data_IF_517331518973
#
_entry.id   IF_517331518973
#
_cell.length_a   1.000
_cell.length_b   1.000
_cell.length_c   1.000
_cell.angle_alpha   90.00
_cell.angle_beta   90.00
_cell.angle_gamma   90.00
#
_symmetry.space_group_name_H-M   'P 1'
#
loop_
_entity.id
_entity.type
_entity.pdbx_description
1 polymer ?
#
# COMPACT_ATOMS: atom_id res chain seq x y z
N UNK A 1 -24.66 -11.19 -9.08
CA UNK A 1 -24.74 -10.52 -7.32
C UNK A 1 -22.94 -11.77 -7.24
N UNK A 2 -22.22 -11.08 -7.42
CA UNK A 2 -20.68 -11.66 -6.69
C UNK A 2 -20.58 -12.75 -5.67
N UNK A 3 -20.62 -13.80 -5.88
CA UNK A 3 -20.65 -14.23 -4.13
C UNK A 3 -18.99 -15.48 -4.56
N UNK A 4 -18.26 -15.05 -3.29
CA UNK A 4 -17.46 -16.14 -2.91
C UNK A 4 -17.73 -17.36 -2.06
N UNK A 5 -17.34 -18.69 -2.58
CA UNK A 5 -17.35 -20.02 -1.60
C UNK A 5 -16.47 -19.26 -0.61
N UNK A 6 -16.86 -19.20 0.63
CA UNK A 6 -15.67 -19.13 2.11
C UNK A 6 -16.37 -20.02 2.93
N UNK A 7 -17.08 -21.53 2.64
CA UNK A 7 -17.05 -22.41 3.43
C UNK A 7 -16.27 -23.14 3.93
N UNK A 8 -15.18 -22.96 3.23
CA UNK A 8 -13.93 -23.47 3.71
C UNK A 8 -13.74 -23.27 5.52
N UNK A 9 -13.82 -24.03 6.04
CA UNK A 9 -13.91 -24.60 7.37
C UNK A 9 -14.13 -23.33 8.35
N UNK A 10 -15.58 -23.60 8.07
CA UNK A 10 -16.91 -23.30 9.05
C UNK A 10 -16.65 -23.68 10.76
N UNK A 11 -16.06 -25.02 10.77
CA UNK A 11 -15.84 -25.50 12.17
C UNK A 11 -14.47 -26.12 12.92
N UNK A 12 -13.60 -24.37 12.18
CA UNK A 12 -12.08 -24.67 12.51
C UNK A 12 -11.37 -23.17 12.55
N UNK A 13 -10.66 -22.80 13.51
CA UNK A 13 -9.96 -21.69 13.04
C UNK A 13 -9.15 -21.64 11.66
N UNK A 14 -9.62 -19.95 11.41
CA UNK A 14 -9.14 -19.89 10.37
C UNK A 14 -7.85 -19.15 10.20
N UNK A 15 -7.08 -20.73 9.97
CA UNK A 15 -4.97 -20.04 10.11
C UNK A 15 -4.80 -20.45 8.52
N UNK A 16 -3.59 -19.24 8.52
CA UNK A 16 -3.90 -19.09 6.93
C UNK A 16 -2.92 -20.57 6.44
N UNK A 17 -2.50 -20.98 7.22
CA UNK A 17 -1.59 -22.13 6.86
C UNK A 17 -2.20 -23.64 6.95
N UNK A 18 -3.41 -23.49 7.11
CA UNK A 18 -4.12 -24.55 7.24
C UNK A 18 -5.50 -24.01 5.83
N UNK A 19 -5.21 -23.37 4.66
CA UNK A 19 -5.79 -23.42 3.68
C UNK A 19 -5.62 -24.01 2.10
N UNK A 20 -6.10 -24.28 1.65
CA UNK A 20 -5.90 -25.62 0.85
C UNK A 20 -5.42 -24.78 -0.27
N UNK A 21 -3.79 -25.55 -0.62
CA UNK A 21 -2.42 -25.57 -1.24
C UNK A 21 -2.81 -24.82 -3.00
N UNK A 22 -3.78 -25.55 -3.18
CA UNK A 22 -4.51 -24.75 -4.48
C UNK A 22 -4.93 -23.47 -4.93
N UNK A 23 -5.17 -22.97 -3.40
CA UNK A 23 -5.57 -21.34 -3.16
C UNK A 23 -4.48 -20.76 -3.10
N UNK A 24 -3.68 -21.45 -2.94
CA UNK A 24 -2.06 -20.39 -2.21
C UNK A 24 -1.48 -19.83 -3.48
N UNK A 25 -0.93 -18.64 -3.44
CA UNK A 25 -0.32 -17.71 -4.58
C UNK A 25 0.95 -17.02 -3.62
N UNK A 26 1.55 -16.83 -4.41
CA UNK A 26 3.07 -16.58 -3.71
C UNK A 26 3.33 -14.82 -5.13
N UNK A 27 3.56 -13.64 -4.33
CA UNK A 27 3.82 -12.63 -5.35
C UNK A 27 4.59 -11.96 -4.31
N UNK A 28 6.01 -11.44 -4.71
CA UNK A 28 7.35 -10.24 -4.27
C UNK A 28 7.06 -10.90 -2.84
N UNK A 29 6.90 -12.05 -2.93
CA UNK A 29 7.55 -12.84 -1.21
C UNK A 29 6.63 -13.00 -0.40
N UNK A 30 5.01 -12.66 -0.56
CA UNK A 30 4.22 -12.58 -0.07
C UNK A 30 3.14 -13.72 -0.59
N UNK A 31 2.50 -14.46 0.48
CA UNK A 31 1.66 -15.19 0.46
C UNK A 31 0.18 -14.48 0.32
N UNK A 32 -0.91 -15.15 -0.89
CA UNK A 32 -2.16 -15.05 -0.64
C UNK A 32 -3.01 -16.13 -0.82
N UNK A 33 -4.24 -15.77 -0.51
CA UNK A 33 -5.01 -17.15 -1.22
C UNK A 33 -6.02 -16.50 -1.80
N UNK A 34 -6.08 -16.98 -2.80
CA UNK A 34 -6.80 -16.33 -4.22
C UNK A 34 -7.72 -17.43 -4.40
N UNK A 35 -9.16 -16.36 -4.29
CA UNK A 35 -10.85 -16.73 -4.19
C UNK A 35 -10.82 -15.98 -5.48
N UNK A 36 -11.50 -16.78 -6.47
CA UNK A 36 -12.23 -16.41 -7.90
C UNK A 36 -13.14 -16.13 -7.27
N UNK A 37 -14.00 -15.24 -7.68
CA UNK A 37 -15.57 -15.25 -7.39
C UNK A 37 -16.07 -15.66 -8.80
N UNK A 38 -17.80 -16.16 -8.57
CA UNK A 38 -18.77 -16.78 -9.91
C UNK A 38 -18.68 -15.68 -10.65
N UNK A 39 -18.22 -14.39 -10.59
CA UNK A 39 -18.28 -14.16 -12.08
C UNK A 39 -17.40 -13.46 -12.02
N UNK A 40 -15.67 -14.21 -12.43
CA UNK A 40 -14.94 -13.74 -12.41
C UNK A 40 -13.71 -12.83 -12.27
N UNK A 41 -14.14 -12.12 -10.82
CA UNK A 41 -13.52 -11.37 -9.68
C UNK A 41 -12.49 -11.70 -8.97
N UNK A 42 -11.48 -11.38 -8.59
CA UNK A 42 -10.62 -12.09 -7.74
C UNK A 42 -10.25 -11.22 -6.61
N UNK A 43 -10.03 -12.05 -5.31
CA UNK A 43 -9.61 -11.71 -4.19
C UNK A 43 -8.81 -12.14 -3.28
N UNK A 44 -7.45 -11.61 -3.56
CA UNK A 44 -6.07 -12.18 -3.26
C UNK A 44 -6.08 -11.40 -1.63
N UNK A 45 -6.40 -12.80 -0.72
CA UNK A 45 -6.31 -12.06 0.69
C UNK A 45 -5.00 -12.74 1.08
N UNK A 46 -4.76 -11.84 2.15
CA UNK A 46 -3.54 -11.61 3.08
C UNK A 46 -3.68 -12.78 3.84
N UNK A 47 -2.46 -13.20 4.69
CA UNK A 47 -2.64 -13.69 6.18
C UNK A 47 -3.10 -12.77 6.80
N UNK A 48 -3.19 -11.60 7.42
CA UNK A 48 -3.97 -10.50 7.77
C UNK A 48 -5.21 -11.07 7.76
N UNK A 49 -6.06 -10.64 6.44
CA UNK A 49 -7.27 -10.93 5.61
C UNK A 49 -8.15 -12.10 6.39
N UNK A 50 -7.35 -13.14 6.26
CA UNK A 50 -7.80 -14.51 6.27
C UNK A 50 -8.58 -14.61 7.62
N UNK A 51 -8.20 -14.34 8.74
CA UNK A 51 -9.23 -14.63 10.33
C UNK A 51 -10.40 -13.94 10.38
N UNK A 52 -9.98 -12.49 9.36
CA UNK A 52 -11.55 -12.11 9.30
C UNK A 52 -11.97 -11.57 7.84
N UNK A 53 -12.02 -12.75 7.02
CA UNK A 53 -12.55 -12.80 5.76
C UNK A 53 -13.90 -12.67 5.72
N UNK A 54 -15.03 -13.05 6.20
CA UNK A 54 -16.36 -12.94 6.26
C UNK A 54 -16.91 -11.09 6.31
N UNK A 55 -15.48 -10.43 7.07
CA UNK A 55 -15.94 -8.90 7.15
C UNK A 55 -15.37 -8.30 5.61
N UNK A 56 -14.42 -8.75 4.73
CA UNK A 56 -13.87 -8.32 3.90
C UNK A 56 -13.79 -8.57 2.50
N UNK A 57 -15.45 -9.42 2.17
CA UNK A 57 -15.67 -9.81 1.28
C UNK A 57 -16.48 -9.00 0.48
N UNK A 58 -16.07 -9.13 -0.97
CA UNK A 58 -16.82 -7.63 -1.31
C UNK A 58 -18.42 -7.47 -1.22
N UNK A 59 -19.40 -8.52 -0.93
CA UNK A 59 -20.84 -8.55 -0.55
C UNK A 59 -20.63 -7.67 0.38
N UNK A 60 -19.95 -7.32 1.68
CA UNK A 60 -20.00 -6.35 2.89
C UNK A 60 -19.97 -4.99 2.62
N UNK A 61 -19.14 -4.44 1.20
CA UNK A 61 -18.46 -3.55 1.06
C UNK A 61 -18.78 -3.01 -0.14
N UNK A 62 -18.70 -3.22 -1.53
CA UNK A 62 -18.49 -3.44 -3.32
C UNK A 62 -19.95 -3.91 -3.59
N UNK A 63 -20.34 -4.86 -3.56
CA UNK A 63 -21.71 -5.24 -4.55
C UNK A 63 -22.95 -4.33 -4.02
N UNK A 64 -23.87 -3.70 -4.62
CA UNK A 64 -25.35 -3.30 -4.89
C UNK A 64 -25.11 -2.08 -4.33
N UNK A 65 -23.69 -1.46 -4.67
CA UNK A 65 -23.55 0.36 -4.57
C UNK A 65 -23.24 0.15 -2.75
N UNK A 66 -22.87 -0.50 -2.17
CA UNK A 66 -22.58 -0.50 -0.67
C UNK A 66 -21.10 0.44 -0.59
N UNK A 67 -20.37 0.46 -1.23
CA UNK A 67 -19.58 1.55 -1.12
C UNK A 67 -19.77 2.89 -1.31
N UNK A 68 -20.92 3.35 -2.44
CA UNK A 68 -21.55 4.52 -2.74
C UNK A 68 -22.21 4.74 -1.43
N UNK A 69 -23.38 3.64 -0.98
CA UNK A 69 -24.01 4.08 0.20
C UNK A 69 -23.37 4.45 2.04
N UNK A 70 -22.63 3.36 1.72
CA UNK A 70 -22.32 3.53 3.41
C UNK A 70 -20.39 3.88 3.75
N UNK A 71 -19.78 3.96 2.74
CA UNK A 71 -18.49 4.18 2.36
C UNK A 71 -18.60 5.91 2.61
N UNK A 72 -17.73 6.71 3.52
CA UNK A 72 -16.87 7.79 3.71
C UNK A 72 -15.51 8.21 2.98
N UNK A 73 -15.78 8.81 1.70
CA UNK A 73 -14.24 9.00 1.22
C UNK A 73 -13.96 10.20 2.51
N UNK A 74 -12.43 9.72 2.43
CA UNK A 74 -11.23 10.49 3.03
C UNK A 74 -10.69 12.25 3.26
N UNK A 75 -11.56 13.06 3.10
CA UNK A 75 -10.71 14.26 2.81
C UNK A 75 -9.57 14.10 3.23
N UNK A 76 -8.78 15.17 2.36
CA UNK A 76 -7.38 15.34 2.25
C UNK A 76 -6.22 14.22 1.71
N UNK A 77 -6.82 12.84 1.30
CA UNK A 77 -6.09 11.54 0.37
C UNK A 77 -6.40 12.29 -0.90
N UNK A 78 -4.83 11.98 -1.47
CA UNK A 78 -4.66 12.42 -2.57
C UNK A 78 -5.46 11.19 -3.70
N UNK A 79 -5.99 9.96 -3.04
CA UNK A 79 -6.93 9.32 -4.01
C UNK A 79 -8.07 9.31 -3.87
N UNK A 80 -8.63 7.91 -4.35
CA UNK A 80 -10.02 7.52 -4.29
C UNK A 80 -10.14 6.82 -3.15
N UNK A 81 -9.57 6.80 -1.78
CA UNK A 81 -9.74 6.18 -0.37
C UNK A 81 -10.59 6.65 0.40
N UNK A 82 -11.46 5.48 0.70
CA UNK A 82 -12.93 5.65 1.87
C UNK A 82 -12.59 4.73 2.54
N UNK A 83 -13.33 5.08 3.68
CA UNK A 83 -13.71 4.66 5.17
C UNK A 83 -14.93 3.52 4.93
N UNK A 84 -15.05 2.25 5.06
CA UNK A 84 -16.14 1.65 5.14
C UNK A 84 -16.68 0.93 6.23
N UNK A 85 -17.71 0.97 7.28
CA UNK A 85 -17.90 0.36 8.38
C UNK A 85 -18.24 -1.16 7.67
N UNK A 86 -17.64 -2.23 8.17
CA UNK A 86 -18.66 -3.66 8.12
C UNK A 86 -18.50 -4.29 9.31
N UNK A 87 -19.89 -5.25 9.09
CA UNK A 87 -20.23 -5.98 10.54
C UNK A 87 -19.11 -7.08 10.57
N UNK A 88 -18.51 -7.31 12.00
CA UNK A 88 -17.49 -7.99 12.32
C UNK A 88 -17.81 -9.02 13.28
N UNK A 89 -17.42 -9.78 13.88
CA UNK A 89 -18.04 -11.13 15.30
C UNK A 89 -17.65 -10.56 16.14
N UNK A 90 -16.96 -10.05 16.52
CA UNK A 90 -16.09 -9.83 17.55
C UNK A 90 -15.93 -7.82 18.15
N UNK A 91 -16.24 -7.66 16.61
CA UNK A 91 -15.41 -6.00 17.10
C UNK A 91 -16.62 -5.20 16.37
N UNK A 92 -17.12 -4.36 16.51
CA UNK A 92 -18.62 -3.66 16.53
C UNK A 92 -18.04 -2.21 15.64
N UNK A 93 -16.55 -1.87 15.84
CA UNK A 93 -16.38 -0.81 15.12
C UNK A 93 -15.40 -1.29 14.16
N UNK A 94 -15.36 -2.14 13.47
CA UNK A 94 -14.60 -2.81 12.29
C UNK A 94 -14.63 -2.22 11.18
N UNK A 95 -14.03 -1.68 10.49
CA UNK A 95 -13.81 -1.03 9.44
C UNK A 95 -12.70 -1.16 8.52
N UNK A 96 -13.19 -0.83 7.02
CA UNK A 96 -12.16 -0.98 6.24
C UNK A 96 -12.03 0.35 5.93
N UNK A 97 -10.54 0.49 5.26
CA UNK A 97 -10.28 1.51 4.18
C UNK A 97 -10.10 0.69 2.85
N UNK A 98 -10.77 1.20 2.64
CA UNK A 98 -11.08 0.61 0.95
C UNK A 98 -10.22 1.90 -0.06
N UNK A 99 -8.91 1.41 -0.19
CA UNK A 99 -8.08 2.46 -1.81
C UNK A 99 -8.15 1.63 -3.15
N UNK A 100 -8.59 2.47 -3.72
CA UNK A 100 -8.46 2.31 -5.54
C UNK A 100 -6.80 2.47 -5.35
N UNK A 101 -6.67 1.74 -6.36
CA UNK A 101 -4.78 1.61 -6.74
C UNK A 101 -4.62 2.22 -7.85
N UNK A 102 -2.94 3.19 -7.90
CA UNK A 102 -3.49 4.38 -9.00
C UNK A 102 -1.82 3.39 -10.04
N UNK A 103 -1.90 2.32 -9.43
CA UNK A 103 -0.81 1.70 -10.58
C UNK A 103 -0.45 1.85 -11.68
N UNK A 104 0.68 2.26 -12.29
CA UNK A 104 0.69 2.93 -13.71
C UNK A 104 -0.01 4.07 -14.63
N UNK A 105 -0.12 4.81 -13.13
CA UNK A 105 -0.96 6.43 -12.99
C UNK A 105 0.53 6.91 -13.14
N UNK A 106 0.27 8.53 -13.72
CA UNK A 106 1.57 9.50 -13.44
C UNK A 106 1.70 9.76 -11.66
N UNK A 107 3.09 9.52 -11.29
CA UNK A 107 2.92 10.03 -9.95
C UNK A 107 3.45 11.44 -9.60
N UNK A 108 2.61 12.40 -9.55
CA UNK A 108 2.81 13.98 -9.70
C UNK A 108 2.85 14.27 -8.08
N UNK A 109 4.16 13.97 -8.04
CA UNK A 109 4.95 13.87 -5.45
C UNK A 109 4.88 15.73 -5.96
N UNK A 110 4.43 16.17 -5.27
CA UNK A 110 4.52 17.82 -4.74
C UNK A 110 5.10 17.66 -3.62
N UNK A 111 6.01 18.74 -3.43
CA UNK A 111 7.49 19.09 -2.81
C UNK A 111 6.99 20.11 -1.93
N UNK A 112 6.61 20.21 -0.35
CA UNK A 112 6.52 21.40 0.29
C UNK A 112 7.11 22.49 0.48
N UNK A 113 7.51 23.53 0.26
CA UNK A 113 8.14 25.03 -0.30
C UNK A 113 9.47 25.23 0.50
N UNK A 114 9.25 24.42 1.66
CA UNK A 114 9.97 24.27 2.97
C UNK A 114 10.73 23.55 3.22
N UNK A 115 10.60 22.40 2.33
CA UNK A 115 11.45 20.56 2.42
C UNK A 115 12.72 20.76 2.36
N UNK A 116 14.04 20.52 3.02
CA UNK A 116 14.65 20.19 2.69
C UNK A 116 15.53 19.06 2.32
N UNK A 117 15.07 18.85 0.99
CA UNK A 117 15.59 18.06 -0.24
C UNK A 117 16.93 18.40 -0.81
N UNK A 118 17.82 17.22 -0.62
CA UNK A 118 18.95 17.17 -1.63
C UNK A 118 18.47 17.17 -3.11
N UNK A 119 19.83 16.70 -4.04
CA UNK A 119 19.47 16.66 -5.14
C UNK A 119 18.85 15.16 -5.66
N UNK A 120 19.57 14.35 -5.25
CA UNK A 120 19.25 12.71 -4.94
C UNK A 120 17.96 12.09 -4.58
N UNK A 121 17.60 12.86 -3.63
CA UNK A 121 16.22 13.25 -3.25
C UNK A 121 14.60 13.37 -4.15
N UNK A 122 15.36 14.54 -4.66
CA UNK A 122 14.43 15.16 -6.01
C UNK A 122 14.37 14.33 -6.81
N UNK A 123 15.37 13.94 -7.78
CA UNK A 123 15.48 13.25 -8.98
C UNK A 123 14.79 12.37 -8.19
N UNK A 124 14.88 11.01 -7.66
CA UNK A 124 14.02 9.88 -6.92
C UNK A 124 12.24 10.16 -6.92
N UNK A 125 12.57 11.31 -6.36
CA UNK A 125 10.74 12.18 -6.20
C UNK A 125 10.27 12.08 -7.69
N UNK A 126 11.34 12.75 -8.63
CA UNK A 126 11.06 13.36 -10.48
C UNK A 126 10.34 11.97 -11.14
N UNK A 127 10.73 10.85 -10.76
CA UNK A 127 11.04 9.64 -11.74
C UNK A 127 10.03 8.76 -10.69
N UNK A 128 9.42 9.05 -10.03
CA UNK A 128 8.70 8.12 -9.25
C UNK A 128 7.51 7.19 -9.49
N UNK A 129 6.75 6.04 -9.39
CA UNK A 129 5.69 5.41 -9.84
C UNK A 129 5.13 4.99 -8.64
N UNK A 130 3.66 5.11 -8.86
CA UNK A 130 2.85 4.21 -8.15
C UNK A 130 3.18 2.95 -8.04
N UNK A 131 3.25 2.00 -7.04
CA UNK A 131 3.48 0.48 -6.70
C UNK A 131 2.41 0.24 -7.57
N UNK A 132 2.32 -0.97 -8.17
CA UNK A 132 1.39 -2.06 -8.21
C UNK A 132 0.81 -2.67 -7.14
N UNK A 133 -0.42 -2.86 -7.09
CA UNK A 133 -1.13 -3.42 -5.90
C UNK A 133 -0.31 -4.44 -5.13
N UNK A 134 0.18 -5.15 -6.08
CA UNK A 134 0.89 -6.41 -5.11
C UNK A 134 2.53 -5.97 -4.60
N UNK A 135 3.03 -4.69 -5.47
CA UNK A 135 4.15 -4.52 -4.38
C UNK A 135 3.88 -3.10 -3.18
N UNK A 136 2.88 -2.69 -3.56
CA UNK A 136 2.14 -2.01 -2.23
C UNK A 136 2.16 -2.80 -0.72
N UNK A 137 1.45 -3.74 -0.58
CA UNK A 137 1.72 -4.81 0.35
C UNK A 137 2.84 -5.26 0.50
N UNK A 138 3.23 -5.98 -0.95
CA UNK A 138 5.10 -6.27 -0.87
C UNK A 138 5.91 -5.36 0.46
N UNK A 139 5.97 -4.44 0.09
CA UNK A 139 7.09 -3.25 0.80
C UNK A 139 6.49 -3.02 2.20
N UNK A 140 5.27 -2.94 1.90
CA UNK A 140 4.50 -2.62 3.53
C UNK A 140 5.07 -4.09 4.48
N UNK A 141 5.05 -5.67 3.46
CA UNK A 141 5.18 -6.67 4.76
C UNK A 141 6.95 -6.88 5.11
N UNK A 142 7.33 -6.08 4.27
CA UNK A 142 8.74 -5.88 4.51
C UNK A 142 9.38 -4.87 5.23
N UNK A 143 8.70 -3.77 5.21
CA UNK A 143 8.72 -2.75 6.53
C UNK A 143 8.12 -3.46 7.72
N UNK A 144 7.17 -3.82 7.47
CA UNK A 144 6.64 -4.60 8.80
C UNK A 144 7.55 -5.71 9.16
N UNK A 145 8.44 -6.60 8.45
CA UNK A 145 9.36 -7.50 9.22
C UNK A 145 10.68 -6.59 9.75
N UNK A 146 10.60 -5.58 8.88
CA UNK A 146 12.00 -4.80 9.14
C UNK A 146 11.56 -4.39 10.97
N UNK A 147 10.36 -3.33 10.54
CA UNK A 147 10.34 -2.50 12.16
C UNK A 147 9.88 -3.13 13.08
N UNK A 148 8.82 -4.30 12.87
CA UNK A 148 7.54 -4.72 13.90
C UNK A 148 6.96 -3.38 14.30
N UNK A 149 7.10 -3.45 15.38
CA UNK A 149 5.90 -2.59 16.12
C UNK A 149 6.70 -1.08 16.30
N UNK A 150 7.52 -0.68 15.94
CA UNK A 150 8.05 0.35 15.85
C UNK A 150 7.51 1.31 15.01
N UNK A 151 7.25 0.82 13.94
CA UNK A 151 6.56 1.51 13.16
C UNK A 151 5.07 0.85 13.00
N UNK A 152 4.02 1.31 13.54
CA UNK A 152 2.66 1.01 13.40
C UNK A 152 1.71 1.13 11.99
N UNK A 153 1.51 0.35 11.38
CA UNK A 153 1.10 0.22 9.84
C UNK A 153 -0.18 0.00 9.56
N UNK A 154 -1.44 0.10 9.41
CA UNK A 154 -2.78 -0.44 8.51
C UNK A 154 -2.15 -2.13 8.58
N UNK A 155 -3.16 -2.94 8.50
CA UNK A 155 -3.06 -4.56 8.57
C UNK A 155 -3.15 -4.32 7.15
N UNK A 156 -2.57 -4.91 5.70
CA UNK A 156 -3.10 -4.98 4.77
C UNK A 156 -3.82 -6.08 4.58
N UNK A 157 -5.38 -6.56 4.00
CA UNK A 157 -6.22 -7.66 4.50
C UNK A 157 -6.08 -8.23 2.89
N UNK A 158 -6.85 -7.60 2.16
CA UNK A 158 -6.44 -8.11 0.72
C UNK A 158 -6.12 -7.30 -0.39
N UNK A 159 -6.87 -7.65 -1.64
CA UNK A 159 -6.73 -7.13 -2.87
C UNK A 159 -8.02 -8.06 -3.94
N UNK A 160 -8.47 -6.78 -3.93
CA UNK A 160 -9.77 -7.11 -5.06
C UNK A 160 -10.40 -6.48 -6.15
N UNK A 161 -10.10 -7.55 -6.82
CA UNK A 161 -10.56 -6.94 -8.72
C UNK A 161 -11.88 -7.15 -8.82
N UNK A 162 -12.30 -6.26 -9.41
CA UNK A 162 -13.74 -6.74 -9.98
C UNK A 162 -13.67 -6.93 -11.41
N UNK A 163 -14.52 -8.23 -11.59
CA UNK A 163 -14.54 -8.71 -13.16
C UNK A 163 -14.71 -7.39 -14.28
N UNK A 164 -14.94 -6.25 -13.66
CA UNK A 164 -15.46 -5.58 -14.87
C UNK A 164 -14.31 -4.79 -15.42
N UNK A 165 -13.91 -5.09 -16.76
CA UNK A 165 -13.05 -4.26 -17.39
C UNK A 165 -13.06 -2.63 -18.13
N UNK A 166 -12.06 -2.27 -18.06
CA UNK A 166 -11.96 -0.21 -18.38
C UNK A 166 -10.51 -0.46 -19.71
N UNK A 167 -10.91 0.62 -19.97
CA UNK A 167 -10.09 1.27 -21.41
C UNK A 167 -8.79 2.07 -20.60
N UNK A 168 -7.56 2.11 -20.88
CA UNK A 168 -6.71 2.55 -20.78
C UNK A 168 -6.71 3.74 -19.95
N UNK A 169 -7.15 4.84 -20.72
CA UNK A 169 -7.94 6.66 -19.91
C UNK A 169 -8.53 6.33 -18.99
N UNK A 170 -9.39 5.63 -19.07
CA UNK A 170 -10.47 5.21 -17.63
C UNK A 170 -9.70 5.23 -16.42
N UNK A 171 -8.41 3.94 -16.72
CA UNK A 171 -7.90 3.82 -15.67
C UNK A 171 -6.82 4.95 -15.36
N UNK A 172 -6.19 5.98 -16.03
CA UNK A 172 -5.22 6.47 -16.39
C UNK A 172 -4.06 5.93 -16.04
N UNK A 173 -4.21 4.94 -17.17
CA UNK A 173 -2.64 3.61 -17.26
C UNK A 173 -2.01 4.45 -18.41
N UNK A 174 -0.63 4.15 -18.08
CA UNK A 174 0.09 4.87 -18.79
C UNK A 174 0.99 3.37 -19.57
N UNK A 175 0.98 2.87 -21.04
CA UNK A 175 0.55 1.51 -21.93
C UNK A 175 2.01 1.06 -21.84
N UNK A 176 2.98 1.95 -22.12
CA UNK A 176 4.78 1.87 -22.23
C UNK A 176 5.21 0.83 -20.90
N UNK A 177 4.40 1.37 -19.46
CA UNK A 177 4.79 0.82 -18.38
C UNK A 177 4.23 -0.72 -17.99
N UNK A 178 3.27 -1.11 -19.20
CA UNK A 178 2.76 -2.31 -18.82
C UNK A 178 3.90 -3.40 -18.93
N UNK A 179 4.98 -3.25 -19.68
CA UNK A 179 5.84 -4.21 -19.95
C UNK A 179 6.79 -4.44 -18.77
N UNK A 180 6.97 -3.20 -18.33
CA UNK A 180 7.65 -3.15 -17.24
C UNK A 180 7.35 -4.36 -15.65
N UNK A 181 5.56 -3.75 -15.29
CA UNK A 181 4.98 -4.49 -14.54
C UNK A 181 4.92 -5.88 -14.97
N UNK A 182 4.67 -6.24 -16.10
CA UNK A 182 4.80 -7.98 -16.57
C UNK A 182 6.12 -8.35 -16.68
N UNK A 183 7.00 -7.74 -16.58
CA UNK A 183 8.40 -8.12 -16.52
C UNK A 183 8.81 -8.50 -14.92
N UNK A 184 8.95 -7.17 -14.10
CA UNK A 184 9.01 -7.51 -12.68
C UNK A 184 8.17 -8.36 -11.84
N UNK A 185 6.93 -8.92 -12.98
CA UNK A 185 6.06 -10.00 -11.78
C UNK A 185 6.48 -11.27 -12.84
N UNK A 186 7.12 -11.33 -13.75
CA UNK A 186 7.47 -12.73 -14.50
C UNK A 186 8.79 -13.57 -13.47
N UNK A 187 9.52 -11.94 -13.55
CA UNK A 187 10.98 -12.74 -12.97
C UNK A 187 10.29 -13.18 -11.75
N UNK A 188 9.33 -12.19 -10.93
CA UNK A 188 9.01 -12.74 -9.03
C UNK A 188 9.24 -14.37 -9.41
N UNK A 189 8.12 -14.72 -10.16
CA UNK A 189 7.71 -16.05 -10.39
C UNK A 189 8.16 -17.08 -11.34
N UNK A 190 9.16 -17.21 -11.88
CA UNK A 190 9.84 -18.16 -12.93
C UNK A 190 10.16 -19.49 -12.45
N UNK A 191 10.25 -19.19 -11.20
CA UNK A 191 10.04 -20.57 -10.45
C UNK A 191 8.94 -21.59 -9.83
N UNK A 192 8.17 -20.41 -9.58
CA UNK A 192 6.82 -20.82 -9.55
C UNK A 192 6.26 -21.96 -10.82
N UNK A 193 4.91 -23.10 -10.32
CA UNK A 193 4.34 -23.63 -11.24
C UNK A 193 3.50 -22.91 -12.19
N UNK A 194 3.16 -23.10 -13.18
CA UNK A 194 2.20 -21.82 -13.84
C UNK A 194 0.95 -21.69 -13.80
N UNK A 195 0.23 -22.77 -13.09
CA UNK A 195 -0.84 -22.56 -12.17
C UNK A 195 -1.23 -21.73 -10.88
N UNK A 196 -0.15 -21.72 -10.34
CA UNK A 196 0.29 -21.16 -9.44
C UNK A 196 0.80 -19.68 -9.50
N UNK A 197 1.34 -19.18 -10.84
CA UNK A 197 1.62 -18.11 -11.34
C UNK A 197 -0.06 -16.95 -11.59
N UNK A 198 0.43 -15.63 -11.00
CA UNK A 198 -0.35 -14.65 -10.52
C UNK A 198 0.01 -13.63 -11.96
N UNK A 199 -1.40 -12.96 -13.08
CA UNK A 199 -0.86 -12.07 -13.98
C UNK A 199 -1.42 -10.36 -13.36
N UNK A 200 -1.21 -9.77 -13.98
CA UNK A 200 -1.74 -8.53 -13.90
C UNK A 200 -2.77 -8.51 -15.21
N UNK A 201 -4.10 -8.04 -14.91
CA UNK A 201 -5.20 -7.65 -15.57
C UNK A 201 -5.04 -6.51 -15.65
N UNK A 202 -4.27 -6.23 -16.81
CA UNK A 202 -3.99 -4.28 -16.96
C UNK A 202 -5.32 -3.15 -17.12
N UNK A 203 -6.77 -4.17 -17.84
CA UNK A 203 -8.05 -3.53 -17.92
C UNK A 203 -8.61 -3.31 -16.96
N UNK A 204 -7.83 -4.00 -15.91
CA UNK A 204 -9.07 -4.15 -14.47
C UNK A 204 -8.66 -3.29 -13.33
N UNK A 205 -9.94 -2.42 -12.50
CA UNK A 205 -9.39 -1.82 -11.02
C UNK A 205 -8.90 -2.91 -10.01
N UNK A 206 -7.75 -2.35 -9.35
CA UNK A 206 -7.77 -3.10 -8.04
C UNK A 206 -7.43 -2.43 -7.15
N UNK A 207 -8.39 -2.65 -5.96
CA UNK A 207 -8.59 -2.34 -4.77
C UNK A 207 -8.30 -2.67 -3.67
N UNK A 208 -7.26 -2.14 -2.82
CA UNK A 208 -6.66 -2.67 -1.60
C UNK A 208 -7.56 -1.82 -0.73
N UNK A 209 -7.43 -3.18 0.36
CA UNK A 209 -8.44 -2.93 1.35
C UNK A 209 -7.44 -3.20 2.72
N UNK A 210 -7.11 -2.39 3.43
CA UNK A 210 -6.40 -1.89 4.81
C UNK A 210 -7.68 -2.74 5.86
N UNK A 211 -7.37 -2.41 7.11
CA UNK A 211 -8.14 -2.43 8.67
C UNK A 211 -7.81 -0.98 8.80
N UNK A 212 -8.60 -0.14 8.89
CA UNK A 212 -8.48 0.64 9.98
C UNK A 212 -8.62 1.10 10.74
N UNK A 213 -7.73 1.95 11.55
CA UNK A 213 -7.04 2.66 12.51
C UNK A 213 -7.64 3.52 12.82
N UNK A 214 -8.06 3.95 14.20
CA UNK A 214 -8.61 4.37 14.81
C UNK A 214 -7.80 5.94 15.41
N UNK A 215 -8.08 7.52 15.03
CA UNK A 215 -7.33 8.38 15.16
C UNK A 215 -7.66 8.98 14.02
N UNK A 216 -6.57 10.15 13.99
CA UNK A 216 -7.15 11.33 12.99
C UNK A 216 -5.52 11.55 12.22
N UNK A 217 -5.32 12.34 10.87
CA UNK A 217 -4.17 12.73 10.44
C UNK A 217 -3.93 13.88 12.10
N UNK A 218 -2.33 13.81 11.80
CA UNK A 218 -1.51 14.99 12.51
C UNK A 218 -1.68 16.10 11.88
N UNK A 219 -2.17 16.46 10.51
CA UNK A 219 -2.46 18.03 10.26
C UNK A 219 -3.91 18.28 10.78
N UNK A 220 -4.72 17.24 10.50
CA UNK A 220 -5.85 17.87 11.42
C UNK A 220 -5.82 17.51 13.40
N UNK A 221 -5.20 17.30 13.60
CA UNK A 221 -5.02 17.11 15.16
C UNK A 221 -4.13 18.49 14.91
N UNK A 222 -3.24 19.63 14.40
CA UNK A 222 -2.46 20.60 14.59
C UNK A 222 -3.57 21.72 14.30
N UNK A 223 -4.59 21.55 13.67
CA UNK A 223 -5.64 22.60 13.10
C UNK A 223 -6.77 22.81 14.38
N UNK A 224 -6.85 21.11 15.13
CA UNK A 224 -7.82 21.24 16.26
C UNK A 224 -7.03 21.19 17.40
N UNK A 225 -5.89 21.75 17.75
CA UNK A 225 -5.55 22.41 18.41
C UNK A 225 -4.32 21.30 19.46
N UNK A 226 -4.86 19.91 19.08
CA UNK A 226 -4.08 18.60 19.65
C UNK A 226 -2.55 18.96 19.53
N UNK A 227 -2.06 19.29 18.71
CA UNK A 227 -0.48 19.73 18.74
C UNK A 227 -0.17 21.19 18.14
N UNK A 228 1.05 21.40 18.06
CA UNK A 228 1.71 22.89 17.91
C UNK A 228 2.16 22.35 16.42
N UNK A 229 2.48 23.83 15.57
CA UNK A 229 3.35 23.71 14.41
C UNK A 229 4.89 23.33 14.51
N UNK A 230 5.69 23.22 15.61
CA UNK A 230 6.47 22.79 15.32
C UNK A 230 6.46 21.39 16.73
N UNK A 231 5.58 20.74 17.32
CA UNK A 231 5.43 19.47 17.49
C UNK A 231 5.25 18.35 16.40
N UNK A 232 3.84 18.74 15.43
CA UNK A 232 3.88 18.37 14.21
C UNK A 232 4.78 18.21 12.87
N UNK A 233 6.02 19.34 12.62
CA UNK A 233 7.09 19.04 12.12
C UNK A 233 8.17 17.79 13.21
N UNK A 234 8.21 18.27 14.21
CA UNK A 234 8.97 17.22 14.94
C UNK A 234 8.23 15.62 14.59
N UNK A 235 6.93 15.64 14.65
CA UNK A 235 6.61 14.51 15.16
C UNK A 235 6.64 13.43 13.52
N UNK A 236 6.35 14.59 12.09
CA UNK A 236 6.83 14.40 11.08
C UNK A 236 8.32 13.99 10.77
N UNK A 237 9.20 14.73 10.87
CA UNK A 237 10.68 14.12 11.12
C UNK A 237 10.49 12.91 11.77
N UNK A 238 10.10 12.63 12.90
CA UNK A 238 10.31 11.57 13.64
C UNK A 238 10.02 10.23 12.87
N UNK A 239 8.88 10.07 12.37
CA UNK A 239 8.18 9.15 11.70
C UNK A 239 9.34 9.16 10.54
N UNK A 240 9.65 10.16 9.84
CA UNK A 240 10.28 9.82 8.47
C UNK A 240 11.87 9.34 8.99
N UNK A 241 12.35 9.91 9.69
CA UNK A 241 13.82 9.15 10.59
C UNK A 241 13.40 7.74 10.94
N UNK A 242 12.39 7.76 11.72
CA UNK A 242 12.41 5.70 12.24
C UNK A 242 12.22 5.14 10.89
N UNK A 243 11.21 5.60 9.60
CA UNK A 243 11.24 4.87 8.34
C UNK A 243 12.89 4.69 7.69
N UNK A 244 13.65 5.58 7.90
CA UNK A 244 15.10 5.44 6.96
C UNK A 244 16.02 4.71 7.79
N UNK A 245 15.95 4.79 8.74
CA UNK A 245 16.72 4.37 10.27
C UNK A 245 16.78 2.82 9.68
N UNK A 246 15.54 2.11 9.09
CA UNK A 246 15.37 0.51 8.63
C UNK A 246 15.42 0.53 7.40
N UNK A 247 15.75 1.24 6.56
CA UNK A 247 16.00 0.92 4.99
C UNK A 247 14.76 1.31 4.30
N UNK A 248 13.61 2.35 4.57
CA UNK A 248 12.51 2.67 3.77
C UNK A 248 12.94 4.15 3.92
N UNK A 249 11.83 4.57 2.78
CA UNK A 249 11.20 5.81 2.62
C UNK A 249 9.99 5.71 1.86
N UNK A 250 8.77 7.01 2.32
CA UNK A 250 7.60 7.11 1.47
C UNK A 250 7.97 8.48 0.62
N UNK A 251 8.04 8.77 -0.88
CA UNK A 251 8.58 9.43 -1.42
C UNK A 251 7.55 10.36 -1.76
N UNK A 252 6.77 10.70 -1.22
CA UNK A 252 5.13 11.54 -1.26
C UNK A 252 5.15 11.90 0.42
N UNK A 253 5.82 12.17 1.12
CA UNK A 253 5.54 11.31 2.77
C UNK A 253 5.07 13.12 2.99
N UNK A 254 4.07 13.40 4.31
CA UNK A 254 3.66 14.11 4.06
C UNK A 254 2.71 13.53 5.72
N UNK A 255 2.96 15.20 6.26
CA UNK A 255 2.16 14.89 8.29
C UNK A 255 0.91 13.88 8.02
N UNK A 256 0.15 14.57 6.79
CA UNK A 256 -1.54 13.60 6.47
C UNK A 256 -1.07 12.24 6.61
N UNK A 257 0.14 12.03 6.18
CA UNK A 257 0.52 10.39 6.33
C UNK A 257 0.55 9.79 7.52
N UNK A 258 0.50 10.35 8.78
CA UNK A 258 1.00 10.32 10.25
C UNK A 258 -0.14 10.34 10.91
N UNK A 259 -0.87 8.74 11.55
CA UNK A 259 -2.19 8.92 11.96
C UNK A 259 -1.62 9.05 13.78
N UNK A 260 -2.52 10.42 14.51
CA UNK A 260 -2.87 10.20 15.80
C UNK A 260 -3.91 9.47 16.58
N UNK A 261 -3.61 9.82 17.39
CA UNK A 261 -5.19 9.03 18.23
C UNK A 261 -5.11 10.43 19.70
N UNK A 262 -6.43 10.78 19.51
CA UNK A 262 -6.99 11.71 20.57
C UNK A 262 -6.97 10.72 21.99
N UNK A 263 -6.51 11.24 23.03
CA UNK A 263 -6.98 10.46 24.39
C UNK A 263 -8.15 10.93 24.53
N UNK A 264 -8.70 10.17 25.96
CA UNK A 264 -10.17 10.15 26.42
C UNK A 264 -9.87 11.50 26.95
N UNK A 265 -9.09 12.36 27.59
CA UNK A 265 -8.99 13.68 28.15
C UNK A 265 -8.49 14.66 26.58
N UNK A 266 -9.68 15.32 26.94
CA UNK A 266 -10.03 16.77 25.51
C UNK A 266 -8.88 17.00 25.26
N UNK A 267 -8.39 17.46 24.22
CA UNK A 267 -7.18 17.73 23.78
C UNK A 267 -5.76 17.60 24.10
N UNK A 268 -5.73 16.30 24.50
CA UNK A 268 -4.09 15.17 24.80
C UNK A 268 -4.32 14.33 23.91
N UNK A 269 -3.09 13.76 23.06
CA UNK A 269 -2.98 12.43 22.10
C UNK A 269 -2.42 11.44 23.07
N UNK A 270 -3.03 10.38 22.60
CA UNK A 270 -2.40 8.58 23.31
C UNK A 270 -1.16 8.98 23.26
N UNK A 271 -0.26 8.67 24.71
CA UNK A 271 1.28 8.73 24.91
C UNK A 271 1.76 7.48 24.86
N UNK A 272 2.79 6.94 24.77
CA UNK A 272 3.12 5.95 25.43
C UNK A 272 4.83 6.07 25.64
N UNK A 273 5.67 5.92 26.91
CA UNK A 273 6.90 6.13 27.84
C UNK A 273 7.01 7.98 27.26
N UNK A 274 6.23 8.53 27.05
CA UNK A 274 6.16 10.25 26.84
C UNK A 274 6.03 11.17 25.38
N UNK A 275 6.06 10.14 24.63
CA UNK A 275 6.00 10.02 23.25
C UNK A 275 4.37 9.33 22.66
N UNK A 276 4.21 10.72 21.60
CA UNK A 276 2.78 10.19 21.37
C UNK A 276 2.88 9.41 20.36
N UNK A 277 2.02 8.26 20.19
CA UNK A 277 1.90 7.28 19.72
C UNK A 277 1.17 7.74 17.84
N UNK A 278 1.55 7.41 17.62
CA UNK A 278 1.53 7.54 16.01
C UNK A 278 1.58 6.19 14.80
N UNK A 279 0.95 6.44 13.96
CA UNK A 279 0.86 5.42 12.93
C UNK A 279 1.09 6.13 11.28
N UNK A 280 2.26 4.91 10.69
CA UNK A 280 2.38 5.27 9.14
C UNK A 280 1.18 4.39 8.65
N UNK A 281 0.54 5.51 7.13
CA UNK A 281 -0.26 5.51 6.43
C UNK A 281 -0.14 5.77 4.80
N UNK A 282 -1.00 5.49 3.83
CA UNK A 282 -0.04 5.21 2.70
C UNK A 282 0.74 5.09 1.84
N UNK A 283 0.85 3.80 0.90
CA UNK A 283 1.94 3.02 0.51
C UNK A 283 2.27 2.91 -0.52
N UNK A 284 1.97 3.80 -1.35
CA UNK A 284 1.88 3.50 -3.17
C UNK A 284 3.06 4.33 -3.22
N UNK A 285 3.69 4.45 -2.40
CA UNK A 285 5.19 4.82 -3.03
C UNK A 285 6.02 4.95 -2.00
N UNK A 286 6.15 3.80 -1.05
CA UNK A 286 6.99 3.39 -0.30
C UNK A 286 8.05 2.33 -0.76
N UNK A 287 9.10 2.90 -0.56
CA UNK A 287 10.70 2.38 -1.77
C UNK A 287 11.40 2.04 -0.42
N UNK A 288 12.68 1.16 -0.62
CA UNK A 288 13.58 0.79 -0.33
C UNK A 288 14.54 2.32 -0.25
N UNK A 289 14.46 2.57 0.89
CA UNK A 289 15.52 3.73 1.22
C UNK A 289 17.62 3.30 1.14
N UNK A 290 18.21 3.44 0.60
CA UNK A 290 19.53 2.71 0.39
C UNK A 290 20.13 3.80 2.10
N UNK A 291 20.88 2.92 2.85
CA UNK A 291 21.26 3.89 3.84
C UNK A 291 22.99 4.58 3.28
N UNK A 292 23.27 5.88 3.69
CA UNK A 292 23.90 6.62 3.09
C UNK A 292 25.55 5.81 3.28
N UNK A 293 26.09 5.56 2.16
CA UNK A 293 27.30 5.40 1.70
C UNK A 293 26.79 3.80 0.63
N UNK A 294 25.64 3.47 0.32
CA UNK A 294 25.50 2.20 -0.32
C UNK A 294 24.90 2.96 -1.91
N UNK A 295 26.52 3.89 -2.47
CA UNK A 295 26.79 3.62 -4.09
C UNK A 295 26.47 2.69 -4.97
N UNK A 296 25.49 2.64 -5.29
CA UNK A 296 25.03 1.07 -6.36
C UNK A 296 25.18 1.60 -7.35
N UNK A 297 25.96 0.46 -7.96
CA UNK A 297 26.09 0.20 -9.68
C UNK A 297 25.80 0.85 -10.70
N UNK A 298 24.85 1.15 -10.47
CA UNK A 298 23.65 1.80 -11.64
C UNK A 298 25.00 2.90 -12.57
N UNK A 299 25.75 4.06 -11.88
CA UNK A 299 26.57 5.19 -12.41
C UNK A 299 27.95 4.38 -13.04
N UNK A 300 27.69 3.15 -13.24
CA UNK A 300 29.16 2.53 -13.54
C UNK A 300 28.53 1.75 -14.99
N UNK A 301 27.02 1.44 -15.41
CA UNK A 301 26.68 1.01 -16.05
C UNK A 301 26.45 2.27 -17.38
N UNK A 302 25.77 3.65 -16.85
CA UNK A 302 25.67 4.30 -17.92
C UNK A 302 27.17 5.23 -18.36
N UNK A 303 28.35 5.01 -17.54
CA UNK A 303 30.17 5.40 -18.31
C UNK A 303 30.15 4.42 -19.17
N UNK A 304 30.02 3.37 -19.01
CA UNK A 304 30.59 2.65 -19.83
C UNK A 304 29.81 2.57 -21.47
N UNK A 305 28.84 2.86 -21.09
CA UNK A 305 27.66 3.11 -22.56
C UNK A 305 27.88 4.70 -23.46
N UNK A 306 28.57 5.20 -22.34
CA UNK A 306 29.09 6.94 -22.82
C UNK A 306 30.71 6.50 -23.28
N UNK A 307 31.35 6.00 -23.25
CA UNK A 307 32.21 5.29 -23.39
C UNK A 307 32.72 4.71 -25.04
N UNK A 308 31.65 4.03 -24.90
CA UNK A 308 32.05 2.89 -26.37
C UNK A 308 31.26 4.04 -27.78
N UNK A 309 30.36 4.92 -27.32
CA UNK A 309 30.08 5.91 -28.37
C UNK A 309 31.13 6.94 -28.75
N UNK A 310 32.31 6.99 -28.16
CA UNK A 310 33.53 7.95 -28.66
C UNK A 310 34.25 7.24 -28.99
N UNK A 311 34.11 5.58 -29.53
CA UNK A 311 35.65 5.41 -30.10
C UNK A 311 34.93 4.91 -31.80
N UNK A 312 33.64 5.11 -32.06
CA UNK A 312 33.24 5.14 -33.36
C UNK A 312 33.29 5.86 -34.41
N UNK A 313 33.98 7.07 -33.92
CA UNK A 313 34.00 8.19 -34.66
C UNK A 313 35.21 8.82 -35.22
N UNK A 314 36.22 7.67 -35.28
CA UNK A 314 37.20 7.76 -36.05
C UNK A 314 37.43 6.28 -36.86
N UNK A 315 37.31 6.48 -38.03
CA UNK A 315 37.39 5.57 -39.27
C UNK A 315 37.18 6.79 -40.88
#
# INVERSE_FOLDING_TARGET
MEQFDFRLNRHQPRTFDNAPETLRRRVLGVDYLHLRGKQSGDLYVTRHGWPVLESIVPSQWFVGDRLRKVGRQLAGATGAVYRVPVPHKARSCFALVVKFSRFAQEALVSIEPDEPLDWAERDRMAVSEFLSPFEEIANLEHLRAAAGVQIPTKAPLAIYSPATRYLDWQLGRIDHRRWWYDRVLAEDQAEQPEDARVAYDWERLYVLLYRWIDGIDAETACQQGYLTRSELRALYQEARDAMRERGWDVLDHKARHVIVRPDAEPGRLVRRRGRTLWALVDYELLVPYPAPGAQTLQSQQSQCASDQSRQGDTA
#
